data_IF_505507299838
#
_entry.id   IF_505507299838
#
_cell.length_a   1.000
_cell.length_b   1.000
_cell.length_c   1.000
_cell.angle_alpha   90.00
_cell.angle_beta   90.00
_cell.angle_gamma   90.00
#
_symmetry.space_group_name_H-M   'P 1'
#
loop_
_entity.id
_entity.type
_entity.pdbx_description
1 polymer ?
#
# COMPACT_ATOMS: atom_id res chain seq x y z
N UNK A 1 1.85 -22.21 -5.66
CA UNK A 1 0.77 -22.21 -5.19
C UNK A 1 -0.28 -21.68 -6.24
N UNK A 2 -1.77 -21.80 -6.57
CA UNK A 2 -2.23 -20.79 -7.10
C UNK A 2 -2.57 -19.51 -6.72
N UNK A 3 -2.38 -18.26 -7.02
CA UNK A 3 -2.87 -17.03 -6.29
C UNK A 3 -4.11 -16.37 -5.91
N UNK A 4 -4.86 -17.31 -6.77
CA UNK A 4 -6.28 -17.22 -6.60
C UNK A 4 -6.85 -17.02 -5.14
N UNK A 5 -6.18 -17.53 -4.45
CA UNK A 5 -6.67 -18.18 -2.71
C UNK A 5 -5.85 -16.86 -1.72
N UNK A 6 -5.20 -16.02 -2.23
CA UNK A 6 -4.24 -15.21 -1.60
C UNK A 6 -4.80 -13.72 -1.63
N UNK A 7 -5.06 -13.31 -0.22
CA UNK A 7 -5.81 -12.28 0.17
C UNK A 7 -4.44 -11.47 1.17
N UNK A 8 -4.27 -9.98 0.09
CA UNK A 8 -3.61 -9.14 0.76
C UNK A 8 -4.02 -8.12 1.46
N UNK A 9 -4.68 -8.43 2.49
CA UNK A 9 -5.21 -7.63 3.78
C UNK A 9 -3.72 -6.58 4.41
N UNK A 10 -4.46 -5.32 4.08
CA UNK A 10 -3.79 -3.73 4.76
C UNK A 10 -3.88 -4.34 5.99
N UNK A 11 -2.27 -3.80 6.84
CA UNK A 11 -2.19 -4.06 8.35
C UNK A 11 -3.13 -3.40 9.01
N UNK A 12 -4.09 -2.13 8.13
CA UNK A 12 -5.20 -1.19 8.86
C UNK A 12 -6.13 -2.29 9.01
N UNK A 13 -6.49 -2.36 7.91
CA UNK A 13 -7.77 -3.34 7.47
C UNK A 13 -7.30 -4.64 9.14
N UNK A 14 -6.13 -5.10 8.61
CA UNK A 14 -6.36 -6.38 9.52
C UNK A 14 -6.29 -5.77 11.43
N UNK A 15 -6.33 -4.75 11.15
CA UNK A 15 -6.20 -4.02 12.86
C UNK A 15 -7.78 -3.11 13.22
N UNK A 16 -8.27 -3.01 12.11
CA UNK A 16 -9.35 -3.04 11.51
C UNK A 16 -10.40 -3.43 12.72
N UNK A 17 -11.88 -2.80 13.87
CA UNK A 17 -12.72 -3.38 14.57
C UNK A 17 -13.63 -3.83 13.32
N UNK A 18 -14.11 -5.19 13.33
CA UNK A 18 -14.63 -5.63 12.56
C UNK A 18 -15.60 -6.71 13.83
N UNK A 19 -16.93 -6.37 14.22
CA UNK A 19 -18.16 -7.11 14.59
C UNK A 19 -18.96 -8.63 13.91
N UNK A 20 -18.36 -9.54 13.57
CA UNK A 20 -18.26 -10.59 12.75
C UNK A 20 -18.73 -11.77 13.55
N UNK A 21 -19.46 -12.59 13.07
CA UNK A 21 -19.11 -14.73 13.25
C UNK A 21 -18.07 -14.97 12.69
N UNK A 22 -17.89 -16.21 12.85
CA UNK A 22 -16.96 -16.92 12.12
C UNK A 22 -17.01 -16.79 10.30
N UNK A 23 -18.68 -17.60 10.13
CA UNK A 23 -18.61 -17.10 8.94
C UNK A 23 -18.99 -16.03 8.57
N UNK A 24 -19.43 -14.50 8.89
CA UNK A 24 -19.16 -13.51 8.31
C UNK A 24 -18.04 -12.90 8.45
N UNK A 25 -16.94 -13.24 8.58
CA UNK A 25 -15.93 -12.68 8.41
C UNK A 25 -15.35 -13.50 7.52
N UNK A 26 -15.21 -14.74 7.14
CA UNK A 26 -14.91 -15.64 5.94
C UNK A 26 -15.84 -14.97 5.14
N UNK A 27 -16.97 -14.60 4.64
CA UNK A 27 -17.41 -13.93 4.03
C UNK A 27 -16.33 -12.46 3.58
N UNK A 28 -16.27 -11.39 4.51
CA UNK A 28 -15.87 -10.60 4.45
C UNK A 28 -14.11 -10.61 4.00
N UNK A 29 -13.39 -11.80 4.35
CA UNK A 29 -12.26 -12.34 3.51
C UNK A 29 -12.20 -12.76 2.26
N UNK A 30 -13.48 -13.05 1.83
CA UNK A 30 -13.71 -13.72 0.45
C UNK A 30 -13.99 -12.34 -0.53
N UNK A 31 -15.04 -11.41 0.15
CA UNK A 31 -15.32 -10.17 -0.24
C UNK A 31 -13.95 -9.34 -1.26
N UNK A 32 -13.17 -9.15 0.24
CA UNK A 32 -11.36 -8.22 -0.12
C UNK A 32 -11.09 -8.90 -1.09
N UNK A 33 -10.77 -10.25 -0.69
CA UNK A 33 -10.26 -11.26 -2.27
C UNK A 33 -10.36 -11.41 -3.46
N UNK A 34 -11.87 -11.01 -3.87
CA UNK A 34 -12.53 -10.96 -4.94
C UNK A 34 -12.28 -9.53 -5.36
N UNK A 35 -12.53 -8.61 -5.10
CA UNK A 35 -12.13 -7.14 -5.05
C UNK A 35 -10.45 -6.74 -5.64
N UNK A 36 -9.49 -7.57 -4.70
CA UNK A 36 -8.53 -7.61 -5.13
C UNK A 36 -7.81 -8.33 -6.89
N UNK A 37 -9.17 -9.32 -7.25
CA UNK A 37 -9.38 -9.86 -7.69
C UNK A 37 -9.05 -9.20 -9.28
N UNK A 38 -10.24 -8.58 -8.48
CA UNK A 38 -11.03 -8.02 -10.14
C UNK A 38 -10.23 -6.27 -10.41
N UNK A 39 -9.36 -6.07 -9.82
CA UNK A 39 -9.11 -4.14 -9.64
C UNK A 39 -9.05 -3.82 -11.18
N UNK A 40 -9.85 -4.13 -12.05
CA UNK A 40 -9.54 -3.91 -12.98
C UNK A 40 -10.42 -2.74 -13.84
N UNK A 41 -11.30 -1.84 -13.45
CA UNK A 41 -12.09 -0.49 -13.62
C UNK A 41 -12.44 0.54 -12.71
N UNK A 42 -11.21 0.86 -11.49
CA UNK A 42 -11.76 2.22 -10.47
C UNK A 42 -13.09 1.54 -10.12
N UNK A 43 -13.51 0.13 -10.01
CA UNK A 43 -14.93 0.46 -10.04
C UNK A 43 -14.68 -0.24 -8.15
N UNK A 44 -15.79 0.15 -7.62
CA UNK A 44 -15.88 0.29 -5.92
C UNK A 44 -17.03 -0.91 -5.91
N UNK A 45 -16.33 -2.00 -6.75
CA UNK A 45 -17.59 -3.26 -6.79
C UNK A 45 -16.66 -4.27 -6.96
N UNK A 46 -17.59 -5.19 -6.59
CA UNK A 46 -17.00 -6.61 -7.07
C UNK A 46 -18.05 -7.79 -7.06
N UNK A 47 -18.15 -8.87 -8.44
CA UNK A 47 -19.04 -9.18 -8.51
C UNK A 47 -18.39 -10.81 -8.07
N UNK A 48 -19.08 -11.46 -7.16
CA UNK A 48 -19.43 -12.98 -6.67
C UNK A 48 -20.33 -13.78 -6.97
N UNK A 49 -20.21 -15.10 -7.20
CA UNK A 49 -21.25 -16.07 -7.68
C UNK A 49 -21.68 -16.65 -6.22
N UNK A 50 -22.84 -16.95 -6.20
CA UNK A 50 -23.37 -17.16 -4.69
C UNK A 50 -22.82 -18.80 -4.46
N UNK A 51 -22.06 -19.15 -5.41
CA UNK A 51 -21.53 -20.58 -4.32
C UNK A 51 -20.43 -20.64 -3.84
N UNK A 52 -19.94 -19.89 -4.01
CA UNK A 52 -18.25 -19.27 -3.43
C UNK A 52 -18.97 -18.90 -1.97
N UNK A 53 -19.74 -18.03 -2.01
CA UNK A 53 -20.34 -18.25 -0.36
C UNK A 53 -21.07 -19.11 0.36
N UNK A 54 -21.24 -20.44 -0.88
CA UNK A 54 -21.88 -21.27 -0.26
C UNK A 54 -20.82 -22.27 0.43
N UNK A 55 -19.18 -22.37 0.05
CA UNK A 55 -18.62 -23.23 -0.09
C UNK A 55 -18.08 -22.74 1.71
N UNK A 56 -18.15 -22.00 1.96
CA UNK A 56 -17.75 -21.33 3.20
C UNK A 56 -18.44 -22.09 4.34
N UNK A 57 -19.60 -22.18 4.66
CA UNK A 57 -20.66 -22.62 5.22
C UNK A 57 -21.33 -23.82 5.31
N UNK A 58 -21.56 -24.62 6.58
CA UNK A 58 -22.38 -25.44 6.26
C UNK A 58 -23.82 -25.55 6.59
N UNK A 59 -24.16 -24.38 7.47
CA UNK A 59 -25.51 -24.08 7.47
C UNK A 59 -26.41 -23.93 6.20
N UNK A 60 -27.69 -24.84 6.40
CA UNK A 60 -28.48 -25.41 5.09
C UNK A 60 -28.73 -23.78 4.67
N UNK A 61 -29.09 -22.78 5.52
CA UNK A 61 -29.65 -21.35 5.85
C UNK A 61 -28.95 -20.72 5.00
N UNK A 62 -27.71 -20.32 5.07
CA UNK A 62 -26.50 -20.16 4.40
C UNK A 62 -26.16 -20.62 3.43
N UNK A 63 -26.92 -21.51 2.54
CA UNK A 63 -26.51 -22.27 1.11
C UNK A 63 -27.24 -21.78 0.35
N UNK A 64 -28.12 -20.88 1.01
CA UNK A 64 -29.53 -20.53 0.02
C UNK A 64 -29.15 -18.66 -0.33
N UNK A 65 -29.55 -17.83 -1.27
CA UNK A 65 -29.44 -16.84 -1.84
C UNK A 65 -30.27 -15.87 -0.85
N UNK A 66 -31.49 -16.15 -0.35
CA UNK A 66 -32.70 -15.38 0.75
C UNK A 66 -30.90 -15.36 1.95
N UNK A 67 -30.41 -16.39 2.16
CA UNK A 67 -29.52 -16.31 3.98
C UNK A 67 -28.40 -15.59 3.83
N UNK A 68 -27.73 -15.23 2.05
CA UNK A 68 -26.25 -14.72 1.84
C UNK A 68 -26.93 -13.37 1.88
N UNK A 69 -28.09 -13.26 1.07
CA UNK A 69 -28.46 -11.96 1.20
C UNK A 69 -28.81 -11.01 2.37
N UNK A 70 -29.45 -12.35 3.30
CA UNK A 70 -29.79 -10.87 4.69
C UNK A 70 -28.46 -10.68 5.34
N UNK A 71 -27.36 -11.40 4.84
CA UNK A 71 -25.99 -11.28 6.03
C UNK A 71 -25.00 -10.24 5.16
N UNK A 72 -25.77 -10.16 3.69
CA UNK A 72 -25.44 -8.91 3.21
C UNK A 72 -25.61 -7.42 3.50
N UNK A 73 -27.36 -7.87 3.63
CA UNK A 73 -28.08 -6.58 3.78
C UNK A 73 -28.06 -6.20 4.79
N UNK A 74 -28.19 -7.31 5.79
CA UNK A 74 -29.09 -7.06 7.34
C UNK A 74 -27.34 -6.55 8.14
N UNK A 75 -26.36 -7.48 8.00
CA UNK A 75 -24.98 -7.43 8.49
C UNK A 75 -24.03 -6.01 8.07
N UNK A 76 -23.98 -6.73 6.69
CA UNK A 76 -22.34 -5.82 5.82
C UNK A 76 -22.88 -4.63 5.08
N UNK A 77 -24.40 -4.14 5.35
CA UNK A 77 -24.53 -2.64 4.87
C UNK A 77 -25.16 -1.36 5.98
N UNK A 78 -25.13 -2.46 7.26
CA UNK A 78 -25.97 -1.97 8.67
C UNK A 78 -24.61 -1.64 9.70
N UNK A 79 -23.72 -2.69 9.77
CA UNK A 79 -22.53 -2.81 10.94
C UNK A 79 -21.32 -2.15 10.60
N UNK A 80 -20.73 -1.43 11.09
CA UNK A 80 -19.79 -0.50 10.88
C UNK A 80 -18.38 -0.91 10.67
N UNK A 81 -17.35 -0.85 10.48
CA UNK A 81 -16.22 -1.51 10.23
C UNK A 81 -15.27 0.16 10.65
N UNK A 82 -14.28 -0.36 12.26
CA UNK A 82 -13.68 0.94 12.40
C UNK A 82 -11.95 0.68 12.48
N UNK A 83 -11.45 1.91 11.69
CA UNK A 83 -10.00 1.92 12.43
C UNK A 83 -9.42 3.44 12.37
N UNK A 84 -8.25 2.93 12.60
CA UNK A 84 -7.74 4.48 12.71
C UNK A 84 -6.52 4.50 11.34
N UNK A 85 -6.22 5.58 11.01
CA UNK A 85 -4.92 5.63 10.54
C UNK A 85 -4.42 7.33 10.54
N UNK A 86 -2.84 7.36 10.70
CA UNK A 86 -2.45 8.88 11.43
C UNK A 86 -3.57 9.25 12.36
N UNK A 87 -3.96 9.98 12.01
CA UNK A 87 -5.08 11.14 13.38
C UNK A 87 -6.36 10.92 12.52
N UNK A 88 -6.78 10.43 11.31
CA UNK A 88 -7.86 9.79 11.10
C UNK A 88 -8.73 9.14 11.82
N UNK A 89 -9.81 9.11 12.40
CA UNK A 89 -11.09 8.10 12.36
C UNK A 89 -11.68 7.88 11.54
N UNK A 90 -11.41 6.08 10.98
CA UNK A 90 -12.31 5.43 9.97
C UNK A 90 -13.33 5.12 10.25
N UNK A 91 -14.91 5.32 9.99
CA UNK A 91 -16.28 4.40 9.95
C UNK A 91 -16.57 4.21 8.86
N UNK A 92 -16.97 3.40 8.38
CA UNK A 92 -17.35 2.68 7.33
C UNK A 92 -18.35 1.46 7.38
N UNK A 93 -19.47 1.38 6.55
CA UNK A 93 -20.13 -0.07 6.31
C UNK A 93 -19.11 -0.56 5.66
N UNK A 94 -19.01 -2.18 5.42
CA UNK A 94 -18.46 -2.94 4.23
C UNK A 94 -19.22 -2.79 3.02
N UNK A 95 -20.30 -2.41 2.92
CA UNK A 95 -21.37 -2.75 1.64
C UNK A 95 -22.16 -1.67 1.49
N UNK A 96 -22.02 -0.68 0.35
CA UNK A 96 -22.60 0.40 0.23
C UNK A 96 -24.07 0.21 -0.84
N UNK A 97 -23.75 -0.98 -1.64
CA UNK A 97 -25.20 -1.24 -2.41
C UNK A 97 -24.54 -2.86 -2.93
N UNK A 98 -25.81 -3.60 -2.85
CA UNK A 98 -25.59 -5.06 -3.81
C UNK A 98 -26.63 -4.63 -4.60
N UNK A 99 -26.54 -5.78 -5.53
CA UNK A 99 -27.94 -6.71 -7.00
C UNK A 99 -27.04 -8.33 -6.95
N UNK A 100 -28.16 -8.73 -6.97
CA UNK A 100 -28.48 -10.39 -6.69
C UNK A 100 -29.19 -10.39 -8.09
N UNK A 101 -28.46 -10.89 -9.13
CA UNK A 101 -28.99 -12.10 -10.21
C UNK A 101 -29.23 -13.53 -10.36
N UNK A 102 -30.90 -13.21 -9.85
CA UNK A 102 -31.52 -14.54 -10.03
C UNK A 102 -31.23 -15.50 -11.24
N UNK A 103 -31.02 -15.05 -12.48
CA UNK A 103 -30.11 -15.73 -13.23
C UNK A 103 -28.73 -16.50 -13.16
N UNK A 104 -27.98 -15.37 -13.22
CA UNK A 104 -26.89 -16.33 -13.02
C UNK A 104 -25.92 -16.71 -11.84
N UNK A 105 -27.12 -16.12 -10.96
CA UNK A 105 -26.87 -16.57 -9.18
C UNK A 105 -25.99 -15.80 -9.09
N UNK A 106 -25.49 -14.20 -9.66
CA UNK A 106 -24.00 -13.66 -9.17
C UNK A 106 -24.70 -12.33 -8.02
N UNK A 107 -23.67 -12.23 -7.14
CA UNK A 107 -23.80 -10.26 -6.49
C UNK A 107 -22.98 -9.57 -6.88
N UNK A 108 -23.40 -8.43 -7.13
CA UNK A 108 -22.61 -7.48 -7.41
C UNK A 108 -22.12 -6.48 -6.16
N UNK A 109 -21.76 -6.53 -5.81
CA UNK A 109 -21.30 -6.16 -4.25
C UNK A 109 -20.62 -4.66 -4.44
N UNK A 110 -20.79 -3.56 -3.86
CA UNK A 110 -20.32 -2.37 -3.70
C UNK A 110 -19.77 -1.80 -2.56
N UNK A 111 -18.79 -1.71 -2.14
CA UNK A 111 -17.67 -2.08 -1.14
C UNK A 111 -17.33 -0.23 -1.01
N UNK A 112 -17.08 0.46 0.50
CA UNK A 112 -16.93 1.30 0.48
C UNK A 112 -15.18 1.97 -0.07
N UNK A 113 -15.57 3.54 -0.69
CA UNK A 113 -14.20 3.67 -1.40
C UNK A 113 -12.84 3.48 -0.38
N UNK A 114 -13.11 3.47 1.15
CA UNK A 114 -11.83 4.11 1.83
C UNK A 114 -11.62 2.65 1.81
N UNK A 115 -12.33 1.82 2.01
CA UNK A 115 -12.12 -0.15 2.52
C UNK A 115 -11.49 -0.35 1.32
N UNK A 116 -11.73 -0.18 0.15
CA UNK A 116 -10.92 -0.59 -1.54
C UNK A 116 -9.95 0.38 -1.70
N UNK A 117 -9.86 1.53 -1.20
CA UNK A 117 -8.66 2.25 -1.16
C UNK A 117 -7.44 2.09 -0.04
N UNK A 118 -7.76 1.65 0.97
CA UNK A 118 -6.94 0.84 1.69
C UNK A 118 -6.41 -0.59 1.80
N UNK A 119 -7.31 -1.47 1.05
CA UNK A 119 -7.34 -2.60 0.19
C UNK A 119 -6.29 -2.98 -0.50
N UNK A 120 -6.08 -1.95 -1.38
CA UNK A 120 -5.43 -1.74 -3.00
C UNK A 120 -4.44 -1.07 -3.42
N UNK A 121 -4.41 -0.29 -2.55
CA UNK A 121 -3.00 1.25 -2.36
C UNK A 121 -2.31 1.21 -1.13
N UNK A 122 -2.12 0.21 -0.30
CA UNK A 122 -1.83 -0.08 0.60
C UNK A 122 0.19 0.06 0.89
N UNK A 123 0.80 0.05 -0.46
CA UNK A 123 1.80 0.32 -1.34
C UNK A 123 2.04 2.14 -1.24
N UNK A 124 1.14 2.84 -1.56
CA UNK A 124 1.03 4.32 -2.19
C UNK A 124 0.95 5.00 -0.07
N UNK A 125 -0.20 4.28 0.68
CA UNK A 125 -0.48 4.27 1.59
C UNK A 125 0.83 4.45 2.92
N UNK A 126 1.52 3.45 2.79
CA UNK A 126 2.26 2.81 3.55
C UNK A 126 1.76 2.40 4.69
N UNK A 127 0.79 2.04 4.13
CA UNK A 127 0.23 0.58 5.47
C UNK A 127 0.89 -0.79 5.49
N UNK A 128 1.48 -1.11 4.59
CA UNK A 128 1.86 -2.41 4.22
C UNK A 128 0.81 -3.16 4.37
N UNK A 129 0.50 -4.57 3.77
CA UNK A 129 -0.26 -5.68 3.94
C UNK A 129 0.49 -6.94 4.89
N UNK A 130 -0.75 -8.10 4.80
CA UNK A 130 -0.44 -9.43 6.06
C UNK A 130 -1.14 -10.26 4.58
N UNK A 131 -0.56 -10.96 3.93
CA UNK A 131 -0.67 -12.36 3.45
C UNK A 131 -1.47 -13.17 4.18
N UNK A 132 -2.84 -13.54 3.54
CA UNK A 132 -3.95 -14.08 4.11
C UNK A 132 -4.13 -15.54 3.01
N UNK A 133 -3.54 -16.56 3.46
CA UNK A 133 -4.05 -18.15 2.72
C UNK A 133 -5.38 -18.24 2.46
N UNK A 134 -6.15 -17.66 2.33
CA UNK A 134 -8.28 -17.96 2.71
C UNK A 134 -8.21 -19.63 2.69
N UNK A 135 -7.62 -20.64 1.84
CA UNK A 135 -8.38 -21.94 2.29
C UNK A 135 -7.73 -22.35 3.38
N UNK A 136 -6.55 -21.59 4.15
CA UNK A 136 -6.33 -22.24 5.23
C UNK A 136 -7.03 -21.29 6.80
N UNK A 137 -7.55 -20.25 6.18
CA UNK A 137 -7.84 -19.30 7.58
C UNK A 137 -9.45 -19.84 7.32
N UNK A 138 -10.00 -20.06 6.20
CA UNK A 138 -11.32 -21.10 6.41
C UNK A 138 -11.67 -22.26 6.76
N UNK A 139 -10.70 -22.83 7.28
CA UNK A 139 -10.61 -24.17 7.82
C UNK A 139 -10.82 -23.64 9.50
N UNK A 140 -10.79 -22.40 9.93
CA UNK A 140 -10.88 -22.27 11.73
C UNK A 140 -12.80 -22.33 12.00
N UNK A 141 -12.76 -22.50 12.97
CA UNK A 141 -14.33 -22.66 13.59
C UNK A 141 -14.43 -21.73 14.35
N UNK A 142 -13.48 -21.22 14.54
CA UNK A 142 -13.89 -19.61 15.67
C UNK A 142 -13.09 -18.19 14.91
N UNK A 143 -14.09 -17.14 14.91
CA UNK A 143 -13.85 -15.76 15.09
C UNK A 143 -12.35 -15.68 15.37
N UNK A 144 -12.24 -15.50 16.85
CA UNK A 144 -11.25 -15.66 17.39
C UNK A 144 -9.88 -16.27 16.89
N UNK A 145 -9.57 -17.73 16.22
CA UNK A 145 -8.65 -18.05 15.91
C UNK A 145 -8.38 -17.33 14.65
N UNK A 146 -9.52 -16.90 13.55
CA UNK A 146 -9.05 -15.89 12.49
C UNK A 146 -8.35 -14.86 12.96
N UNK A 147 -8.90 -14.53 14.18
CA UNK A 147 -8.25 -12.66 14.30
C UNK A 147 -7.11 -13.01 14.83
N UNK A 148 -6.62 -13.77 16.51
CA UNK A 148 -5.17 -14.19 16.55
C UNK A 148 -4.58 -14.36 15.82
N UNK A 149 -4.79 -15.38 14.54
CA UNK A 149 -3.75 -15.63 13.66
C UNK A 149 -3.27 -14.47 12.58
N UNK A 150 -4.26 -13.53 12.49
CA UNK A 150 -3.97 -12.38 11.33
C UNK A 150 -2.98 -11.43 11.98
N UNK A 151 -3.35 -11.06 13.38
CA UNK A 151 -2.68 -10.43 14.38
C UNK A 151 -0.99 -10.55 14.54
N UNK A 152 -0.89 -11.96 14.61
CA UNK A 152 0.17 -12.87 14.70
C UNK A 152 1.16 -12.88 13.59
N UNK A 153 0.59 -13.09 12.51
CA UNK A 153 0.87 -13.15 10.87
C UNK A 153 1.36 -11.85 10.47
N UNK A 154 0.60 -10.34 10.80
CA UNK A 154 1.01 -9.20 10.88
C UNK A 154 2.47 -9.02 11.42
N UNK A 155 3.55 -9.84 12.12
CA UNK A 155 4.25 -9.54 12.70
C UNK A 155 5.08 -9.96 12.63
N UNK A 156 4.93 -11.73 12.63
CA UNK A 156 5.60 -12.93 11.94
C UNK A 156 6.52 -12.76 10.93
N UNK A 157 6.68 -11.83 10.06
CA UNK A 157 7.49 -11.54 9.10
C UNK A 157 9.20 -10.93 9.80
N UNK A 158 8.60 -10.02 10.70
CA UNK A 158 9.89 -9.32 11.17
C UNK A 158 9.96 -9.85 12.86
N UNK A 159 9.52 -10.65 13.19
CA UNK A 159 9.50 -10.98 14.35
C UNK A 159 9.31 -12.01 15.02
N UNK A 160 9.93 -13.16 15.83
CA UNK A 160 9.52 -14.36 16.24
C UNK A 160 9.14 -14.05 17.39
N UNK A 161 9.02 -13.68 17.93
CA UNK A 161 8.14 -13.24 19.42
C UNK A 161 7.47 -11.43 19.49
N UNK A 162 6.47 -11.62 19.69
CA UNK A 162 5.16 -10.68 19.62
C UNK A 162 4.30 -10.69 20.77
N UNK A 163 4.81 -9.39 21.85
CA UNK A 163 3.64 -9.26 22.80
C UNK A 163 2.73 -8.34 22.34
N UNK A 164 2.00 -8.72 23.26
CA UNK A 164 0.26 -7.82 23.21
C UNK A 164 0.21 -7.32 24.83
N UNK A 165 -0.29 -6.34 25.00
CA UNK A 165 -1.14 -5.79 26.13
C UNK A 165 -2.27 -6.55 26.07
N UNK A 166 -2.59 -7.30 27.15
CA UNK A 166 -4.07 -7.99 27.82
C UNK A 166 -4.98 -7.43 27.13
N UNK A 167 -5.61 -6.12 27.83
CA UNK A 167 -6.65 -5.08 27.39
C UNK A 167 -6.59 -4.87 26.06
N UNK A 168 -5.39 -4.53 25.31
CA UNK A 168 -5.29 -4.16 23.58
C UNK A 168 -5.62 -5.00 22.83
N UNK A 169 -5.00 -6.79 23.17
CA UNK A 169 -5.50 -8.02 22.32
C UNK A 169 -7.30 -8.04 22.97
N UNK A 170 -7.29 -8.03 23.80
CA UNK A 170 -9.07 -7.91 24.35
C UNK A 170 -10.09 -6.82 23.28
N UNK A 171 -9.51 -5.54 23.24
CA UNK A 171 -10.22 -4.47 22.16
C UNK A 171 -10.13 -4.76 20.44
N UNK A 172 -8.53 -5.79 20.10
CA UNK A 172 -8.64 -6.38 18.45
C UNK A 172 -9.48 -7.45 18.62
N UNK A 173 -9.89 -8.03 19.74
CA UNK A 173 -10.89 -9.08 19.68
C UNK A 173 -12.15 -9.05 20.00
N UNK A 174 -12.70 -7.84 20.09
CA UNK A 174 -14.18 -6.76 20.50
C UNK A 174 -14.45 -7.50 22.02
N UNK A 175 -13.74 -7.94 22.55
CA UNK A 175 -13.95 -8.42 23.95
C UNK A 175 -13.67 -7.57 24.99
N UNK A 176 -13.74 -5.83 24.98
CA UNK A 176 -13.09 -4.84 25.95
C UNK A 176 -14.25 -4.99 27.03
N UNK A 177 -15.83 -5.07 26.35
CA UNK A 177 -16.57 -4.40 26.88
C UNK A 177 -17.60 -5.90 26.85
N UNK A 178 -17.55 -6.88 26.71
CA UNK A 178 -17.75 -8.31 27.48
C UNK A 178 -17.83 -9.13 28.78
N UNK A 179 -18.84 -8.60 29.46
CA UNK A 179 -18.49 -8.99 30.72
C UNK A 179 -17.87 -10.68 31.04
N UNK A 180 -18.60 -11.01 29.98
CA UNK A 180 -18.15 -12.94 30.69
C UNK A 180 -16.61 -13.26 30.17
N UNK A 181 -15.44 -11.71 29.57
CA UNK A 181 -14.25 -12.23 29.35
C UNK A 181 -13.06 -11.02 30.36
N UNK A 182 -14.01 -10.41 31.51
CA UNK A 182 -13.51 -9.41 32.13
C UNK A 182 -12.07 -9.94 33.07
N UNK A 183 -12.32 -11.28 32.96
CA UNK A 183 -11.62 -12.13 34.01
C UNK A 183 -10.60 -12.77 32.95
N UNK A 184 -9.54 -12.59 33.49
CA UNK A 184 -8.33 -13.31 33.03
C UNK A 184 -8.68 -15.04 32.30
N UNK A 185 -8.79 -15.45 33.42
CA UNK A 185 -8.82 -17.12 33.08
C UNK A 185 -10.36 -17.51 32.58
N UNK A 186 -11.07 -16.56 32.13
CA UNK A 186 -12.30 -16.90 31.26
C UNK A 186 -11.65 -16.43 29.80
N UNK A 187 -10.68 -15.10 29.47
CA UNK A 187 -10.55 -15.08 28.31
C UNK A 187 -9.79 -16.35 27.88
N UNK A 188 -8.77 -16.97 28.43
CA UNK A 188 -7.72 -18.00 28.23
C UNK A 188 -8.48 -19.03 27.80
N UNK A 189 -9.09 -19.46 28.56
CA UNK A 189 -9.96 -20.63 28.71
C UNK A 189 -10.79 -20.60 27.24
N UNK A 190 -11.00 -19.41 26.82
CA UNK A 190 -12.40 -19.68 26.01
C UNK A 190 -12.32 -19.40 24.82
N UNK A 191 -10.55 -18.22 25.02
CA UNK A 191 -10.86 -17.16 23.13
C UNK A 191 -9.24 -17.95 22.98
N UNK A 192 -8.10 -17.54 24.03
CA UNK A 192 -6.54 -17.93 23.83
C UNK A 192 -6.13 -18.93 23.58
N UNK A 193 -6.58 -19.85 24.42
CA UNK A 193 -6.40 -21.77 24.12
C UNK A 193 -6.44 -22.43 23.32
N UNK A 194 -8.14 -21.89 23.09
CA UNK A 194 -8.92 -22.53 21.78
C UNK A 194 -8.34 -22.02 20.83
N UNK A 195 -7.96 -20.63 20.53
CA UNK A 195 -7.28 -20.22 18.82
C UNK A 195 -6.10 -20.73 19.11
N UNK A 196 -5.47 -21.02 20.15
CA UNK A 196 -3.82 -21.36 20.09
C UNK A 196 -4.00 -22.54 19.12
N UNK A 197 -4.57 -23.64 19.98
CA UNK A 197 -4.67 -25.00 19.70
C UNK A 197 -5.20 -25.07 18.26
N UNK A 198 -6.14 -24.50 17.70
CA UNK A 198 -6.23 -24.47 16.12
C UNK A 198 -5.64 -24.21 15.22
N UNK A 199 -5.05 -22.68 15.62
CA UNK A 199 -3.75 -22.51 14.73
C UNK A 199 -2.79 -23.47 14.49
N UNK A 200 -2.31 -23.89 15.85
CA UNK A 200 -0.89 -24.81 15.53
C UNK A 200 -1.79 -26.05 14.56
N UNK A 201 -3.05 -26.74 14.69
CA UNK A 201 -3.54 -27.74 14.04
C UNK A 201 -3.67 -27.85 12.52
N UNK A 202 -4.08 -26.42 12.36
CA UNK A 202 -4.87 -26.02 11.17
C UNK A 202 -4.32 -24.99 10.04
N UNK A 203 -3.46 -23.70 10.35
CA UNK A 203 -3.03 -23.36 9.83
C UNK A 203 -1.63 -22.57 9.60
N UNK A 204 -0.80 -23.52 9.42
CA UNK A 204 0.54 -23.24 8.77
C UNK A 204 1.43 -22.06 10.05
N UNK A 205 1.20 -22.71 10.99
CA UNK A 205 1.53 -21.74 12.01
C UNK A 205 1.83 -21.98 13.47
N UNK A 206 3.33 -22.41 13.95
CA UNK A 206 3.40 -23.00 15.05
C UNK A 206 3.13 -21.48 16.41
N UNK A 207 2.85 -21.98 17.25
CA UNK A 207 2.58 -20.93 18.41
C UNK A 207 2.83 -20.82 19.99
N UNK A 208 3.79 -20.72 20.55
CA UNK A 208 3.25 -20.58 21.76
C UNK A 208 3.50 -19.38 22.53
N UNK A 209 2.87 -19.48 23.91
CA UNK A 209 3.38 -18.19 24.67
C UNK A 209 3.31 -18.27 25.85
N UNK A 210 3.61 -16.93 26.54
CA UNK A 210 4.26 -16.76 28.15
C UNK A 210 3.17 -15.84 28.54
N UNK A 211 3.17 -15.66 29.76
CA UNK A 211 2.52 -14.64 29.92
C UNK A 211 3.53 -13.82 31.10
N UNK A 212 3.24 -12.69 31.04
CA UNK A 212 4.21 -11.38 31.40
C UNK A 212 3.10 -10.78 32.47
N UNK A 213 3.47 -11.40 33.78
CA UNK A 213 3.01 -10.54 34.82
C UNK A 213 3.60 -9.08 35.76
N UNK A 214 2.59 -8.33 35.95
CA UNK A 214 2.83 -7.20 36.92
C UNK A 214 1.67 -7.68 38.26
N UNK A 215 2.83 -7.70 39.49
CA UNK A 215 2.21 -8.34 40.52
C UNK A 215 1.33 -9.35 40.23
N UNK A 216 0.51 -9.32 41.02
CA UNK A 216 -1.14 -10.69 40.42
C UNK A 216 -1.94 -10.84 39.29
N UNK A 217 -1.34 -9.64 38.39
CA UNK A 217 -2.17 -9.59 37.12
C UNK A 217 -1.09 -10.38 36.25
N UNK A 218 -1.91 -10.49 34.99
CA UNK A 218 -1.51 -10.62 33.55
C UNK A 218 -1.46 -9.13 32.91
N UNK A 219 -0.55 -8.96 32.90
CA UNK A 219 -0.36 -7.62 31.84
C UNK A 219 -0.71 -7.81 30.65
N UNK A 220 0.82 -8.54 29.73
CA UNK A 220 0.75 -8.94 29.05
C UNK A 220 1.09 -10.58 28.12
N UNK A 221 0.69 -11.14 26.72
CA UNK A 221 1.11 -12.00 26.80
C UNK A 221 2.25 -12.05 25.57
N UNK A 222 2.85 -12.83 25.77
CA UNK A 222 4.38 -12.70 24.32
C UNK A 222 3.95 -14.15 23.94
N UNK A 223 3.38 -14.22 22.42
CA UNK A 223 3.77 -15.07 21.49
C UNK A 223 5.13 -15.19 21.06
N UNK A 224 5.30 -16.23 21.14
CA UNK A 224 6.95 -17.20 20.06
C UNK A 224 6.33 -18.01 19.03
N UNK A 225 6.29 -17.00 17.55
CA UNK A 225 5.72 -17.79 16.49
C UNK A 225 6.72 -18.23 15.39
N UNK A 226 6.49 -19.25 14.98
CA UNK A 226 7.21 -19.86 14.25
C UNK A 226 6.32 -19.89 13.04
N UNK A 227 6.09 -19.25 11.73
CA UNK A 227 5.64 -18.65 10.67
C UNK A 227 5.71 -19.87 9.43
N UNK A 228 5.50 -20.79 8.92
CA UNK A 228 5.58 -21.55 8.23
C UNK A 228 5.30 -21.16 6.48
N UNK A 229 4.27 -20.37 6.95
CA UNK A 229 3.62 -19.96 5.33
C UNK A 229 4.35 -18.89 4.52
N UNK A 230 4.36 -18.79 3.26
CA UNK A 230 5.66 -17.70 2.77
C UNK A 230 4.86 -16.57 2.89
N UNK A 231 5.38 -15.52 3.06
CA UNK A 231 5.23 -13.86 2.99
C UNK A 231 5.11 -13.21 1.39
N UNK A 232 5.80 -14.08 0.58
CA UNK A 232 5.74 -13.57 -0.75
C UNK A 232 5.21 -14.58 -1.71
N UNK A 233 3.70 -14.07 -1.94
CA UNK A 233 3.54 -14.84 -3.32
C UNK A 233 3.45 -14.24 -4.63
N UNK A 234 3.93 -15.03 -6.11
CA UNK A 234 3.77 -14.40 -7.12
C UNK A 234 2.49 -15.09 -7.59
N UNK A 235 1.97 -14.18 -7.96
CA UNK A 235 0.52 -14.13 -8.41
C UNK A 235 1.05 -14.19 -10.37
N UNK A 236 2.25 -13.47 -11.07
CA UNK A 236 2.46 -14.20 -12.06
C UNK A 236 2.73 -15.52 -12.43
N UNK A 237 2.51 -16.65 -11.70
CA UNK A 237 3.02 -17.76 -12.21
C UNK A 237 1.42 -18.81 -12.83
N UNK A 238 0.35 -17.82 -12.06
CA UNK A 238 -0.82 -18.05 -12.83
C UNK A 238 -1.30 -18.07 -13.97
N UNK A 239 -1.05 -19.34 -15.10
CA UNK A 239 -1.07 -18.84 -16.19
C UNK A 239 -2.76 -18.47 -17.05
N UNK A 240 -3.54 -18.03 -16.03
CA UNK A 240 -4.61 -17.77 -16.53
C UNK A 240 -4.85 -16.11 -16.19
N UNK A 241 -3.53 -15.54 -15.61
CA UNK A 241 -3.89 -13.63 -15.43
C UNK A 241 -2.43 -13.34 -16.65
N UNK A 242 -2.22 -13.91 -17.16
CA UNK A 242 -1.41 -13.07 -18.62
C UNK A 242 -2.36 -12.22 -19.76
N UNK A 243 -3.92 -12.48 -19.12
CA UNK A 243 -4.52 -11.62 -20.11
C UNK A 243 -4.59 -10.59 -19.50
N UNK A 244 -4.64 -10.01 -18.15
CA UNK A 244 -4.98 -9.20 -17.32
C UNK A 244 -4.28 -8.40 -16.83
N UNK A 245 -3.12 -8.52 -16.50
CA UNK A 245 -1.87 -7.58 -15.69
C UNK A 245 -0.84 -6.89 -16.99
N UNK A 246 -0.81 -5.33 -17.07
CA UNK A 246 0.49 -5.46 -17.85
C UNK A 246 1.73 -5.26 -16.88
N UNK A 247 2.98 -5.46 -17.47
CA UNK A 247 3.92 -5.99 -16.61
C UNK A 247 5.08 -5.10 -16.19
N UNK A 248 4.19 -4.13 -15.70
CA UNK A 248 4.96 -2.44 -15.16
C UNK A 248 5.68 -2.74 -13.68
N UNK A 249 4.47 -3.57 -12.67
CA UNK A 249 4.90 -3.08 -11.35
C UNK A 249 6.05 -4.12 -10.83
N UNK A 250 6.53 -5.24 -11.13
CA UNK A 250 7.35 -6.14 -11.00
C UNK A 250 9.07 -5.75 -10.96
N UNK A 251 9.00 -4.59 -11.70
CA UNK A 251 10.27 -3.66 -11.44
C UNK A 251 10.72 -2.58 -10.55
N UNK A 252 9.54 -2.31 -9.66
CA UNK A 252 9.53 -1.24 -8.63
C UNK A 252 10.20 -2.16 -7.07
N UNK A 253 9.88 -3.44 -7.11
CA UNK A 253 10.18 -4.11 -6.11
C UNK A 253 11.48 -3.96 -5.54
N UNK A 254 12.49 -4.44 -6.60
CA UNK A 254 13.74 -4.55 -6.25
C UNK A 254 14.62 -3.28 -6.17
N UNK A 255 14.28 -2.02 -6.21
CA UNK A 255 15.06 -1.04 -6.31
C UNK A 255 14.75 -0.08 -5.01
N UNK A 256 13.57 -0.73 -4.03
CA UNK A 256 13.43 0.40 -2.68
C UNK A 256 14.44 -0.23 -1.65
N UNK A 257 15.19 -1.27 -1.36
CA UNK A 257 15.69 -1.61 -0.78
C UNK A 257 17.02 -0.92 -0.06
N UNK A 258 17.08 0.08 -0.59
CA UNK A 258 18.43 1.12 -0.48
C UNK A 258 17.73 2.74 -0.86
N UNK A 259 17.20 3.12 0.52
CA UNK A 259 18.05 4.44 1.00
C UNK A 259 16.35 5.36 1.70
N UNK A 260 17.10 5.23 3.32
CA UNK A 260 16.95 6.75 4.26
C UNK A 260 15.65 7.12 4.49
N UNK A 261 15.85 7.11 5.77
CA UNK A 261 14.91 7.86 6.98
C UNK A 261 14.82 9.73 6.83
N UNK A 262 13.52 10.04 7.16
CA UNK A 262 13.96 11.48 7.73
C UNK A 262 12.45 11.85 8.04
N UNK A 263 12.42 12.24 9.57
CA UNK A 263 11.15 12.68 10.02
C UNK A 263 10.93 14.05 9.97
N UNK A 264 10.06 14.55 9.81
CA UNK A 264 9.11 16.02 9.73
C UNK A 264 7.89 16.19 10.20
N UNK A 265 8.07 17.32 10.79
CA UNK A 265 7.02 17.85 12.22
C UNK A 265 5.68 18.76 11.06
N UNK A 266 4.58 18.50 11.88
CA UNK A 266 3.17 18.99 11.43
C UNK A 266 2.95 20.21 10.96
N UNK A 267 3.35 20.93 11.20
CA UNK A 267 3.13 22.60 10.39
C UNK A 267 3.36 23.03 9.28
N UNK A 268 4.16 22.17 9.21
CA UNK A 268 5.31 22.36 7.23
C UNK A 268 3.83 21.63 6.45
N UNK A 269 3.72 20.74 6.88
CA UNK A 269 2.22 19.86 5.36
C UNK A 269 1.73 20.42 5.15
N UNK A 270 0.91 21.47 5.73
CA UNK A 270 -0.17 21.58 5.46
C UNK A 270 -0.02 23.27 4.25
N UNK A 271 1.10 24.13 4.62
CA UNK A 271 1.57 24.86 3.38
C UNK A 271 2.18 24.25 2.70
N UNK A 272 2.86 23.35 2.44
CA UNK A 272 3.32 22.28 1.29
C UNK A 272 2.39 22.07 0.62
N UNK A 273 0.92 21.96 1.36
CA UNK A 273 -0.17 20.54 0.70
C UNK A 273 -0.36 21.99 -0.12
N UNK A 274 -0.87 23.00 0.30
CA UNK A 274 -1.24 23.96 -0.58
C UNK A 274 -0.79 24.85 -1.75
N UNK A 275 0.80 24.72 -1.70
CA UNK A 275 1.38 24.82 -2.69
C UNK A 275 2.08 24.32 -3.66
N UNK A 276 1.68 22.49 -3.27
CA UNK A 276 1.61 21.74 -4.27
C UNK A 276 0.75 21.64 -4.95
N UNK A 277 -0.78 22.14 -4.53
CA UNK A 277 -2.03 21.73 -5.35
C UNK A 277 -2.00 23.13 -6.39
N UNK A 278 -1.56 24.25 -6.41
CA UNK A 278 -1.45 25.29 -6.70
C UNK A 278 -0.44 25.20 -8.16
N UNK A 279 0.79 24.79 -7.79
CA UNK A 279 1.56 24.35 -8.53
C UNK A 279 1.52 23.37 -9.70
N UNK A 280 0.50 22.50 -9.07
CA UNK A 280 0.03 20.77 -9.66
C UNK A 280 -0.97 21.48 -10.77
N UNK A 281 -2.24 22.85 -10.63
CA UNK A 281 -2.47 22.99 -11.51
C UNK A 281 -2.25 23.71 -13.03
N UNK A 282 -1.13 24.90 -12.41
CA UNK A 282 -0.21 25.32 -13.38
C UNK A 282 0.55 24.35 -14.45
N UNK A 283 0.91 23.22 -14.09
CA UNK A 283 1.90 22.60 -15.15
C UNK A 283 1.11 21.78 -15.41
N UNK A 284 -0.42 21.35 -15.33
CA UNK A 284 -1.58 20.22 -15.88
C UNK A 284 -1.85 21.10 -17.15
N UNK A 285 -2.35 22.61 -16.91
CA UNK A 285 -2.94 23.02 -17.53
C UNK A 285 -1.73 23.80 -19.16
N UNK A 286 -0.66 23.52 -18.38
CA UNK A 286 0.50 24.27 -19.67
C UNK A 286 0.51 22.61 -20.50
N UNK A 287 0.33 21.70 -20.31
CA UNK A 287 0.23 20.38 -20.85
C UNK A 287 -0.89 20.26 -22.07
N UNK A 288 -1.65 20.58 -20.99
CA UNK A 288 -3.23 20.49 -21.78
C UNK A 288 -3.84 21.43 -22.94
N UNK A 289 -2.76 22.90 -22.81
CA UNK A 289 -2.72 23.78 -23.50
C UNK A 289 -2.13 23.60 -24.95
N UNK A 290 -1.32 22.76 -24.46
CA UNK A 290 0.24 22.04 -26.00
C UNK A 290 -0.21 20.49 -26.32
N UNK A 291 -1.53 20.45 -26.04
CA UNK A 291 -2.01 19.23 -26.40
C UNK A 291 -1.07 18.14 -26.31
N UNK A 292 -0.47 17.94 -25.21
CA UNK A 292 0.34 17.34 -24.74
C UNK A 292 -0.01 15.89 -23.59
N UNK A 293 -0.71 14.85 -23.60
CA UNK A 293 -1.26 13.94 -22.94
C UNK A 293 -0.52 13.17 -21.89
N UNK A 294 0.24 13.52 -20.74
CA UNK A 294 0.71 12.69 -20.11
C UNK A 294 0.04 12.46 -18.37
N UNK A 295 0.12 11.83 -18.04
CA UNK A 295 -0.74 11.18 -16.97
C UNK A 295 0.24 11.76 -15.38
N UNK A 296 -0.95 12.33 -14.59
CA UNK A 296 -0.69 13.16 -13.25
C UNK A 296 0.77 12.34 -12.55
N UNK A 297 0.04 11.01 -12.60
CA UNK A 297 0.94 10.26 -11.27
C UNK A 297 2.68 10.16 -12.23
N UNK A 298 2.93 10.32 -13.91
CA UNK A 298 4.06 10.11 -14.04
C UNK A 298 4.43 11.42 -14.09
N UNK A 299 4.27 12.92 -13.80
CA UNK A 299 4.83 14.11 -13.30
C UNK A 299 4.60 13.97 -12.09
N UNK A 300 4.72 13.42 -11.16
CA UNK A 300 4.42 12.76 -9.83
C UNK A 300 5.66 12.40 -10.05
N UNK A 301 6.03 11.17 -10.36
CA UNK A 301 7.25 10.42 -9.94
C UNK A 301 8.37 11.58 -10.33
N UNK A 302 8.08 12.44 -11.33
CA UNK A 302 9.43 12.91 -11.93
C UNK A 302 9.59 14.17 -10.93
N UNK A 303 8.46 14.59 -10.34
CA UNK A 303 8.80 15.67 -9.07
C UNK A 303 9.52 15.27 -8.15
N UNK A 304 9.06 13.70 -7.63
CA UNK A 304 10.16 13.04 -7.13
C UNK A 304 10.78 12.47 -6.78
N UNK A 305 11.65 12.26 -8.18
CA UNK A 305 12.58 12.33 -8.81
C UNK A 305 13.87 12.95 -8.85
N UNK A 306 13.07 14.17 -9.45
CA UNK A 306 13.94 15.30 -10.44
C UNK A 306 13.94 16.65 -9.91
N UNK A 307 13.06 16.94 -8.21
CA UNK A 307 12.73 18.22 -8.27
C UNK A 307 12.05 18.78 -9.04
N UNK A 308 10.81 19.85 -8.32
CA UNK A 308 9.83 20.07 -8.95
C UNK A 308 10.08 21.11 -9.78
N UNK A 309 11.12 22.38 -9.50
CA UNK A 309 11.95 23.28 -10.69
C UNK A 309 12.42 22.73 -11.71
N UNK A 310 12.86 21.23 -11.46
CA UNK A 310 13.61 20.68 -13.26
C UNK A 310 12.75 20.18 -13.78
N UNK A 311 11.43 19.50 -13.28
CA UNK A 311 10.47 19.43 -14.32
C UNK A 311 9.33 20.44 -14.66
N UNK A 312 8.69 21.61 -14.00
CA UNK A 312 8.26 22.69 -14.17
C UNK A 312 9.49 23.06 -15.77
N UNK A 313 10.18 23.33 -15.45
CA UNK A 313 11.72 23.72 -16.77
C UNK A 313 11.82 22.87 -17.82
N UNK A 314 11.44 21.87 -17.60
CA UNK A 314 11.18 20.21 -18.52
C UNK A 314 10.16 20.17 -19.45
N UNK A 315 8.87 20.60 -18.45
CA UNK A 315 8.01 20.75 -19.33
C UNK A 315 7.51 21.85 -20.11
N UNK A 316 7.90 22.99 -19.81
CA UNK A 316 7.88 24.54 -20.55
C UNK A 316 8.85 24.14 -21.84
N UNK A 317 10.41 23.55 -21.83
CA UNK A 317 10.41 23.17 -23.36
C UNK A 317 9.89 22.08 -23.48
N UNK A 318 9.44 21.23 -23.48
CA UNK A 318 8.56 20.21 -24.29
C UNK A 318 7.84 20.62 -24.76
N UNK A 319 6.66 21.70 -24.43
CA UNK A 319 5.69 22.20 -24.66
C UNK A 319 6.32 23.25 -25.69
N UNK A 320 7.45 23.86 -26.12
CA UNK A 320 8.22 24.88 -27.09
C UNK A 320 8.48 24.05 -27.74
N UNK A 321 8.52 23.03 -27.61
CA UNK A 321 9.37 22.08 -28.60
C UNK A 321 8.25 21.28 -29.72
N UNK A 322 7.11 21.39 -28.99
CA UNK A 322 6.10 20.57 -29.79
C UNK A 322 5.52 21.53 -30.29
N UNK A 323 5.69 22.98 -30.56
CA UNK A 323 5.24 24.06 -31.53
C UNK A 323 6.35 23.65 -32.51
N UNK A 324 7.53 23.34 -32.64
CA UNK A 324 8.74 23.14 -33.90
C UNK A 324 8.06 22.11 -34.50
N UNK A 325 7.91 20.74 -33.94
CA UNK A 325 7.72 19.40 -34.31
C UNK A 325 6.78 18.30 -33.56
N UNK A 326 6.21 17.39 -34.35
CA UNK A 326 5.93 16.13 -33.54
C UNK A 326 5.87 15.19 -32.43
N UNK A 327 5.85 15.04 -31.48
CA UNK A 327 6.53 14.23 -30.75
C UNK A 327 5.95 13.21 -30.60
N UNK A 328 6.33 12.16 -30.88
CA UNK A 328 5.94 10.70 -30.91
C UNK A 328 5.73 9.88 -29.49
N UNK A 329 6.75 10.53 -28.51
CA UNK A 329 7.22 9.66 -26.80
C UNK A 329 6.94 10.86 -26.14
N UNK A 330 6.03 11.54 -25.35
CA UNK A 330 6.41 13.07 -24.88
C UNK A 330 7.00 12.11 -23.43
N UNK A 331 6.02 11.26 -22.42
CA UNK A 331 7.28 11.09 -21.57
C UNK A 331 8.52 10.34 -21.78
N UNK A 332 8.31 10.17 -23.34
CA UNK A 332 10.44 9.52 -22.69
C UNK A 332 11.31 10.83 -22.98
N UNK A 333 10.79 11.40 -23.83
CA UNK A 333 11.02 13.06 -24.43
C UNK A 333 11.41 13.64 -23.29
N UNK A 334 10.10 14.19 -22.40
CA UNK A 334 10.68 14.36 -21.00
C UNK A 334 11.63 13.91 -20.42
N UNK A 335 11.71 13.28 -19.97
CA UNK A 335 12.79 12.04 -19.35
C UNK A 335 14.10 12.64 -19.98
N UNK A 336 14.56 12.62 -21.37
CA UNK A 336 15.73 12.94 -21.95
C UNK A 336 15.97 14.64 -21.56
N UNK A 337 15.06 15.13 -21.41
CA UNK A 337 15.23 16.66 -21.55
C UNK A 337 15.59 16.59 -19.68
N UNK A 338 14.69 16.21 -19.02
CA UNK A 338 15.41 16.03 -17.36
C UNK A 338 16.41 15.52 -17.53
N UNK A 339 17.16 14.44 -18.10
CA UNK A 339 18.60 14.00 -17.98
C UNK A 339 19.48 14.37 -18.56
N UNK A 340 19.64 15.27 -19.59
CA UNK A 340 20.14 15.89 -19.64
C UNK A 340 20.04 17.32 -19.15
N UNK A 341 19.25 17.98 -18.65
CA UNK A 341 19.23 19.26 -17.78
C UNK A 341 20.36 19.20 -16.31
N UNK A 342 19.87 17.93 -16.21
CA UNK A 342 21.11 17.27 -15.02
C UNK A 342 22.33 17.30 -15.46
N UNK A 343 22.78 16.34 -16.31
CA UNK A 343 23.62 16.38 -16.99
C UNK A 343 24.98 17.83 -17.31
N UNK A 344 23.55 18.78 -17.60
CA UNK A 344 24.66 20.00 -18.18
C UNK A 344 25.01 20.88 -16.58
N UNK A 345 24.31 20.54 -15.94
CA UNK A 345 24.22 21.17 -14.22
C UNK A 345 25.50 20.39 -13.63
N UNK A 346 25.63 19.26 -13.22
CA UNK A 346 27.05 18.46 -13.02
C UNK A 346 28.47 18.62 -13.96
N UNK A 347 28.23 19.50 -15.09
CA UNK A 347 28.80 19.78 -15.82
C UNK A 347 29.56 21.71 -16.33
N UNK A 348 28.75 21.86 -15.05
CA UNK A 348 29.29 23.51 -14.58
C UNK A 348 30.11 23.77 -13.64
N UNK A 349 30.44 22.71 -12.62
CA UNK A 349 31.22 22.01 -11.82
C UNK A 349 32.37 21.79 -12.27
N UNK A 350 32.46 21.10 -13.25
CA UNK A 350 34.55 20.39 -13.92
C UNK A 350 34.36 20.81 -15.59
N UNK A 351 35.30 21.50 -15.41
CA UNK A 351 36.29 22.03 -16.64
C UNK A 351 35.65 23.08 -17.95
N UNK A 352 35.86 23.79 -17.89
CA UNK A 352 36.83 24.48 -19.14
C UNK A 352 37.22 23.96 -20.26
N UNK A 353 36.50 23.17 -21.08
CA UNK A 353 36.99 22.33 -22.35
C UNK A 353 38.19 22.77 -22.79
N UNK A 354 39.47 22.23 -22.29
CA UNK A 354 40.55 22.55 -23.05
C UNK A 354 40.50 22.35 -24.60
N UNK A 355 40.12 23.72 -25.14
CA UNK A 355 40.77 23.23 -26.77
C UNK A 355 41.96 22.52 -26.98
N UNK A 356 41.90 21.31 -27.66
CA UNK A 356 42.82 20.49 -28.26
C UNK A 356 44.04 21.31 -28.96
N UNK A 357 44.31 22.77 -28.38
CA UNK A 357 45.05 23.34 -29.67
C UNK A 357 46.11 24.24 -28.42
N UNK A 358 46.18 24.27 -26.82
CA UNK A 358 47.07 24.38 -26.36
C UNK A 358 47.79 23.46 -25.16
N UNK A 359 48.65 22.89 -26.09
CA UNK A 359 49.98 22.25 -25.33
C UNK A 359 50.98 22.49 -25.51
N UNK A 360 50.97 23.88 -25.37
CA UNK A 360 51.90 25.05 -24.63
C UNK A 360 51.85 25.37 -23.21
N UNK A 361 52.07 25.31 -22.50
CA UNK A 361 52.57 26.59 -21.26
C UNK A 361 52.47 28.39 -21.67
N UNK A 362 51.03 28.36 -21.06
CA UNK A 362 51.02 29.84 -21.51
C UNK A 362 52.30 30.64 -20.65
N UNK A 363 52.60 31.64 -21.50
CA UNK A 363 53.67 32.60 -21.38
C UNK A 363 53.31 33.22 -20.33
N UNK A 364 54.53 32.85 -19.53
CA UNK A 364 54.19 34.11 -17.87
C UNK A 364 54.84 35.53 -18.26
N UNK A 365 53.72 36.58 -18.43
CA UNK A 365 54.17 37.52 -18.47
C UNK A 365 54.35 38.63 -17.12
N UNK A 366 55.55 39.16 -16.95
CA UNK A 366 55.54 40.41 -16.05
C UNK A 366 55.20 41.70 -16.62
N UNK A 367 53.76 41.85 -15.87
CA UNK A 367 52.61 42.90 -16.26
C UNK A 367 53.11 44.23 -16.15
N UNK A 368 54.47 43.82 -14.77
CA UNK A 368 54.47 45.38 -14.30
C UNK A 368 55.43 45.99 -15.49
N UNK A 369 56.46 44.89 -15.59
CA UNK A 369 57.51 45.23 -16.77
C UNK A 369 57.19 45.68 -18.08
N UNK A 370 55.56 44.89 -18.41
CA UNK A 370 54.95 45.46 -20.11
C UNK A 370 54.46 46.65 -19.92
N UNK A 371 53.69 46.62 -18.74
CA UNK A 371 53.16 48.48 -18.77
C UNK A 371 53.93 49.34 -18.50
N UNK A 372 55.28 49.39 -17.88
CA UNK A 372 56.00 50.23 -17.99
C UNK A 372 56.80 50.52 -19.91
N UNK A 373 56.77 49.10 -20.34
CA UNK A 373 57.08 49.44 -21.88
C UNK A 373 56.18 49.86 -22.35
N UNK A 374 54.99 49.27 -22.52
CA UNK A 374 53.60 50.27 -23.16
C UNK A 374 53.73 52.02 -22.77
N UNK A 375 53.72 52.47 -21.64
CA UNK A 375 53.47 53.58 -21.29
C UNK A 375 54.74 54.19 -21.58
N UNK A 376 55.87 53.63 -22.21
CA UNK A 376 56.79 54.15 -22.66
C UNK A 376 57.85 54.94 -21.52
N UNK A 377 57.73 53.91 -20.33
CA UNK A 377 58.29 54.66 -19.32
C UNK A 377 60.03 54.46 -19.06
N UNK A 378 60.27 52.98 -19.88
CA UNK A 378 61.43 52.66 -20.26
C UNK A 378 62.14 53.31 -21.78
N UNK A 379 62.16 54.75 -21.12
CA UNK A 379 63.33 55.59 -21.68
C UNK A 379 64.52 56.37 -20.71
#
# INVERSE_FOLDING_TARGET
MTGKHILLKSNALVNAEIDNSNIEYKFTNLIFNETQLQKGNDSYFTIINIDAFRDLSDSAYLKTAKGILSVLEDKFQKNTLKWCWGKEHYQVTLITKIKFNHTSGDFTIYIDKDLVNFLLNYRELRTGYTPLNLRLTNQSKSFFTQRIYELLRLWSGEKKEIEYDLEDLKVKLLLQDHKSYKKYKEFKRRVLVPALKEINEKLNMNVDYEEIRVGRCIAKLKFIVEDLEPRSYDFNKDKFLKEQISTDEIALDLNISNNINIDLTESNKDELLLNNRKEFIDITEELNKSGIKIAISTINRFKTKYGEELVKKSVSILCNKVKQQKITAPVKYLKGILENLINNSNKKSNSTKKLRFNNFEPREYDYDELEKKLLGWDK
#
